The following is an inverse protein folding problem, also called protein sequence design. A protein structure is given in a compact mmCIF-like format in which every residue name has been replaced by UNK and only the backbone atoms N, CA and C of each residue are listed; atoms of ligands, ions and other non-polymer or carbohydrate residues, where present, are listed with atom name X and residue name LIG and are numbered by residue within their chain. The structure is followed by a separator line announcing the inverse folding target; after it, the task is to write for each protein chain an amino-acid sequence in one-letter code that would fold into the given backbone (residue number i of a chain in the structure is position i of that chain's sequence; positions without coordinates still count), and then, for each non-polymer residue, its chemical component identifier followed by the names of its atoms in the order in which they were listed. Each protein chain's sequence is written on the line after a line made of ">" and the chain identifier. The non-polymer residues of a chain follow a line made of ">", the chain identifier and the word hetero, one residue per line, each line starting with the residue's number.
data_IF_155421702378
#
_entry.id   IF_155421702378
#
_cell.length_a   1.000
_cell.length_b   1.000
_cell.length_c   1.000
_cell.angle_alpha   90.00
_cell.angle_beta   90.00
_cell.angle_gamma   90.00
#
_symmetry.space_group_name_H-M   'P 1'
#
loop_
_entity.id
_entity.type
_entity.pdbx_description
1 polymer ?
#
# COMPACT_ATOMS: atom_id res chain seq x y z
N UNK A 1 -16.45 -10.83 -4.25
CA UNK A 1 -16.64 -9.72 -4.63
C UNK A 1 -17.83 -8.94 -4.04
N UNK A 2 -18.98 -8.92 -3.55
CA UNK A 2 -20.02 -8.08 -2.76
C UNK A 2 -20.08 -8.63 -1.29
N UNK A 3 -19.51 -9.20 -0.58
CA UNK A 3 -18.67 -9.05 0.41
C UNK A 3 -17.84 -8.95 0.59
N UNK A 4 -16.92 -8.65 0.69
CA UNK A 4 -15.41 -7.56 0.49
C UNK A 4 -16.35 -6.17 0.50
N UNK A 5 -16.91 -6.16 -0.53
CA UNK A 5 -17.28 -4.69 -0.34
C UNK A 5 -18.24 -4.07 1.04
N UNK A 6 -19.56 -5.62 1.16
CA UNK A 6 -19.84 -5.04 2.17
C UNK A 6 -19.55 -5.16 3.30
N UNK A 7 -18.45 -5.66 3.98
CA UNK A 7 -17.55 -5.49 4.80
C UNK A 7 -16.97 -4.45 5.13
N UNK A 8 -15.88 -3.78 3.65
CA UNK A 8 -15.34 -2.71 3.89
C UNK A 8 -16.29 -1.44 4.18
N UNK A 9 -17.26 -1.67 3.84
CA UNK A 9 -18.25 -0.21 3.80
C UNK A 9 -18.62 -0.63 5.13
N UNK A 10 -18.89 -1.56 5.42
CA UNK A 10 -19.76 -1.47 6.95
C UNK A 10 -18.60 -1.02 8.46
N UNK A 11 -17.42 -1.27 8.25
CA UNK A 11 -15.77 -1.18 8.79
C UNK A 11 -15.48 0.13 8.66
N UNK A 12 -15.59 0.85 7.41
CA UNK A 12 -15.83 2.23 7.25
C UNK A 12 -16.73 3.02 8.03
N UNK A 13 -17.69 2.88 7.83
CA UNK A 13 -18.93 3.61 9.04
C UNK A 13 -18.99 3.36 9.91
N UNK A 14 -18.43 2.02 10.63
CA UNK A 14 -18.37 1.95 12.16
C UNK A 14 -16.77 2.69 12.80
N UNK A 15 -16.01 2.97 11.30
CA UNK A 15 -14.86 3.52 12.03
C UNK A 15 -15.22 5.20 11.92
N UNK A 16 -16.28 5.98 11.47
CA UNK A 16 -16.77 7.37 10.62
C UNK A 16 -17.42 7.77 12.36
N UNK A 17 -18.51 6.62 12.19
CA UNK A 17 -19.52 6.75 13.79
C UNK A 17 -18.80 6.52 15.26
N UNK A 18 -17.58 5.85 14.95
CA UNK A 18 -16.87 6.25 16.23
C UNK A 18 -15.53 7.41 16.67
N UNK A 19 -15.53 7.74 15.21
CA UNK A 19 -15.02 9.03 15.42
C UNK A 19 -15.64 10.05 15.71
N UNK A 20 -17.03 10.38 14.97
CA UNK A 20 -18.21 10.80 15.29
C UNK A 20 -18.75 11.05 16.64
N UNK A 21 -18.75 9.93 17.64
CA UNK A 21 -19.22 9.85 19.09
C UNK A 21 -17.99 10.70 19.66
N UNK A 22 -16.65 10.53 19.53
CA UNK A 22 -16.11 11.00 20.29
C UNK A 22 -15.66 12.99 19.96
N UNK A 23 -15.98 13.35 18.64
CA UNK A 23 -16.21 14.37 18.63
C UNK A 23 -16.83 15.07 18.96
N UNK A 24 -18.63 14.28 18.69
CA UNK A 24 -19.39 15.05 19.82
C UNK A 24 -19.54 15.04 21.54
N UNK A 25 -18.46 14.54 22.10
CA UNK A 25 -17.87 14.38 23.40
C UNK A 25 -17.27 15.59 23.65
N UNK A 26 -16.29 16.09 22.26
CA UNK A 26 -15.85 17.22 22.74
C UNK A 26 -16.20 18.42 21.91
N UNK A 27 -17.56 18.49 21.53
CA UNK A 27 -18.15 19.28 21.19
C UNK A 27 -17.89 19.60 20.05
N UNK A 28 -17.03 18.84 19.13
CA UNK A 28 -16.45 19.66 18.10
C UNK A 28 -17.26 18.66 16.48
N UNK A 29 -17.81 19.26 15.84
CA UNK A 29 -18.88 18.85 14.86
C UNK A 29 -18.52 19.17 13.25
N UNK A 30 -17.13 20.09 13.03
CA UNK A 30 -16.53 20.42 12.23
C UNK A 30 -15.41 19.61 11.83
N UNK A 31 -15.15 19.40 10.39
CA UNK A 31 -14.34 18.33 9.96
C UNK A 31 -14.32 18.49 8.47
N UNK A 32 -13.18 18.00 7.93
CA UNK A 32 -12.28 18.52 6.44
C UNK A 32 -12.30 16.96 6.06
N UNK A 33 -13.11 16.57 4.54
CA UNK A 33 -12.56 15.38 3.69
C UNK A 33 -10.91 15.30 3.69
N UNK A 34 -10.85 14.46 3.57
CA UNK A 34 -9.07 14.02 2.96
C UNK A 34 -8.71 14.05 2.33
N UNK A 35 -7.43 15.10 1.33
CA UNK A 35 -7.16 14.89 0.04
C UNK A 35 -6.97 13.76 0.24
N UNK A 36 -6.92 13.07 -0.87
CA UNK A 36 -5.83 12.05 -1.89
C UNK A 36 -6.07 11.65 -2.99
N UNK A 37 -4.51 11.64 -3.59
CA UNK A 37 -4.14 11.07 -4.63
C UNK A 37 -5.52 10.13 -6.01
N UNK A 38 -5.99 9.75 -5.43
CA UNK A 38 -7.10 9.41 -6.83
C UNK A 38 -8.55 9.22 -5.90
N UNK A 39 -9.28 10.54 -5.84
CA UNK A 39 -10.71 10.11 -5.26
C UNK A 39 -11.31 10.06 -6.76
N UNK A 40 -12.52 8.73 -6.07
CA UNK A 40 -13.60 8.86 -7.21
C UNK A 40 -14.32 10.06 -7.84
N UNK A 41 -14.95 9.73 -9.14
CA UNK A 41 -15.22 11.03 -9.65
C UNK A 41 -16.39 11.53 -8.39
N UNK A 42 -17.23 10.50 -8.05
CA UNK A 42 -18.24 10.79 -6.95
C UNK A 42 -18.15 11.98 -5.40
N UNK A 43 -16.78 11.18 -5.44
CA UNK A 43 -16.09 12.02 -3.96
C UNK A 43 -14.98 13.31 -4.59
N UNK A 44 -14.93 13.36 -5.50
CA UNK A 44 -13.96 14.34 -5.88
C UNK A 44 -14.56 15.94 -5.84
N UNK A 45 -15.55 16.31 -6.15
CA UNK A 45 -16.60 17.35 -5.50
C UNK A 45 -16.05 17.90 -3.92
N UNK A 46 -16.32 16.75 -3.50
CA UNK A 46 -16.07 17.14 -1.77
C UNK A 46 -14.66 17.36 -1.07
N UNK A 47 -13.97 16.46 -1.99
CA UNK A 47 -12.31 16.47 -1.54
C UNK A 47 -11.33 17.65 -0.81
N UNK A 48 -11.22 17.86 0.41
CA UNK A 48 -10.38 19.42 0.57
C UNK A 48 -11.30 20.17 1.01
N UNK A 49 -12.87 19.74 0.92
CA UNK A 49 -13.97 20.72 1.78
C UNK A 49 -14.23 20.83 2.94
N UNK A 50 -14.18 21.57 4.10
CA UNK A 50 -15.06 21.80 5.53
C UNK A 50 -16.51 21.85 5.31
N UNK A 51 -16.80 20.61 6.31
CA UNK A 51 -18.15 20.10 6.75
C UNK A 51 -18.84 20.19 8.14
N UNK A 52 -19.55 20.13 8.28
CA UNK A 52 -20.22 19.89 9.52
C UNK A 52 -20.72 18.69 9.42
N UNK A 53 -20.50 17.79 10.35
CA UNK A 53 -20.59 16.53 10.70
C UNK A 53 -21.79 16.31 11.28
N UNK A 54 -23.22 16.63 11.08
CA UNK A 54 -24.63 15.96 11.00
C UNK A 54 -25.17 15.11 11.12
N UNK A 55 -24.31 13.84 10.63
CA UNK A 55 -24.40 12.48 10.78
C UNK A 55 -23.97 11.53 11.60
N UNK A 56 -22.91 12.14 12.41
CA UNK A 56 -22.12 11.75 13.56
C UNK A 56 -21.80 11.90 14.14
N UNK A 57 -21.47 13.51 14.60
CA UNK A 57 -20.89 14.40 15.50
C UNK A 57 -22.18 14.89 15.99
N UNK A 58 -23.32 14.99 15.91
CA UNK A 58 -24.99 15.54 16.24
C UNK A 58 -24.51 16.95 15.94
N UNK A 59 -23.69 17.40 14.82
CA UNK A 59 -23.35 18.57 14.66
C UNK A 59 -24.29 19.55 13.52
N UNK A 60 -24.94 20.61 13.54
CA UNK A 60 -26.32 21.78 13.68
C UNK A 60 -25.39 23.06 12.55
N UNK A 61 -26.46 22.96 11.54
CA UNK A 61 -26.43 24.20 10.32
C UNK A 61 -26.10 25.05 11.02
N UNK A 62 -26.23 25.67 12.40
CA UNK A 62 -25.88 26.83 13.47
C UNK A 62 -24.86 27.10 13.95
N UNK A 63 -23.66 25.39 14.24
CA UNK A 63 -23.02 25.13 14.42
C UNK A 63 -21.49 25.93 13.20
N UNK A 64 -21.88 26.59 12.30
CA UNK A 64 -20.75 27.60 11.47
C UNK A 64 -21.46 27.78 10.06
N UNK A 65 -20.40 28.19 9.28
CA UNK A 65 -20.89 28.83 7.48
C UNK A 65 -20.46 27.55 6.72
N UNK A 66 -20.13 26.68 7.27
CA UNK A 66 -19.62 25.12 6.35
C UNK A 66 -21.06 24.25 5.93
N UNK A 67 -21.03 23.60 4.68
CA UNK A 67 -22.05 23.07 4.29
C UNK A 67 -22.22 21.29 5.16
N UNK A 68 -23.71 20.71 5.74
CA UNK A 68 -23.77 19.63 6.10
C UNK A 68 -23.49 18.78 5.52
N UNK A 69 -22.41 17.38 5.86
CA UNK A 69 -21.79 16.54 5.54
C UNK A 69 -23.51 15.61 5.45
N UNK A 70 -24.31 15.29 5.87
CA UNK A 70 -25.63 14.77 5.18
C UNK A 70 -25.91 14.93 3.66
N UNK A 71 -25.62 16.45 3.39
CA UNK A 71 -25.92 16.96 2.06
C UNK A 71 -24.97 15.97 0.77
N UNK A 72 -24.11 16.26 1.37
CA UNK A 72 -22.23 15.84 0.80
C UNK A 72 -22.99 14.09 0.61
N UNK A 73 -23.31 13.28 1.46
CA UNK A 73 -23.56 11.79 1.35
C UNK A 73 -24.36 11.83 0.62
N UNK A 74 -25.91 12.67 0.65
CA UNK A 74 -26.74 12.41 -0.60
C UNK A 74 -27.00 12.63 -1.92
N UNK A 75 -25.21 13.11 -1.92
CA UNK A 75 -24.77 13.87 -3.01
C UNK A 75 -23.60 12.50 -3.63
N UNK A 76 -23.65 11.48 -3.02
CA UNK A 76 -22.92 10.65 -3.46
C UNK A 76 -21.03 10.60 -2.79
N UNK A 77 -21.13 11.24 -2.04
CA UNK A 77 -19.92 10.97 -0.95
C UNK A 77 -20.06 10.06 0.11
N UNK A 78 -19.22 8.71 0.34
CA UNK A 78 -19.30 7.59 1.15
C UNK A 78 -19.98 6.71 0.19
N UNK A 79 -20.24 6.84 -1.08
CA UNK A 79 -21.07 5.36 -1.70
C UNK A 79 -20.47 4.34 -1.12
N UNK A 80 -21.29 3.30 -1.32
CA UNK A 80 -20.30 1.29 -1.40
C UNK A 80 -19.21 1.30 -1.70
N UNK A 81 -18.32 0.99 -1.38
CA UNK A 81 -16.59 0.54 -1.55
C UNK A 81 -16.29 2.07 -1.40
N UNK A 82 -16.22 3.21 -1.24
CA UNK A 82 -15.85 4.37 -1.32
C UNK A 82 -14.90 4.31 -0.04
N UNK A 83 -13.69 4.90 -0.49
CA UNK A 83 -12.11 4.43 0.27
C UNK A 83 -12.16 6.38 1.11
N UNK A 84 -12.68 7.42 0.83
CA UNK A 84 -12.22 8.61 1.21
C UNK A 84 -13.03 8.78 2.63
N UNK A 85 -12.27 9.50 3.42
CA UNK A 85 -12.27 10.08 4.58
C UNK A 85 -12.28 11.18 5.44
N UNK A 86 -12.74 11.35 6.42
CA UNK A 86 -12.88 13.26 6.76
C UNK A 86 -12.00 12.84 8.18
N UNK A 87 -11.41 13.95 8.46
CA UNK A 87 -10.90 13.88 9.88
C UNK A 87 -10.95 15.33 10.30
N UNK A 88 -11.09 15.21 11.99
CA UNK A 88 -11.72 16.41 13.17
C UNK A 88 -10.81 17.65 12.15
N UNK A 89 -12.26 18.75 11.67
CA UNK A 89 -11.24 20.25 11.69
C UNK A 89 -10.89 21.26 12.88
N UNK A 90 -10.46 21.52 13.20
CA UNK A 90 -10.35 22.74 14.08
C UNK A 90 -10.08 24.36 13.75
N UNK A 91 -10.67 24.99 13.89
CA UNK A 91 -10.85 26.41 12.98
C UNK A 91 -10.32 27.18 13.72
N UNK A 92 -9.02 27.99 13.05
CA UNK A 92 -7.85 28.55 13.34
C UNK A 92 -6.35 27.42 13.63
N UNK A 93 -6.52 25.88 14.31
CA UNK A 93 -5.84 25.41 14.43
C UNK A 93 -5.30 24.26 13.41
N UNK A 94 -6.17 24.04 12.22
CA UNK A 94 -5.83 23.11 11.17
C UNK A 94 -5.18 23.92 9.86
N UNK A 95 -4.49 23.50 9.40
CA UNK A 95 -4.35 23.98 7.87
C UNK A 95 -5.03 23.43 7.12
N UNK A 96 -5.42 24.49 6.71
CA UNK A 96 -6.29 23.89 5.13
C UNK A 96 -5.42 23.42 3.92
N UNK A 97 -5.64 21.96 3.28
CA UNK A 97 -5.20 21.48 2.39
C UNK A 97 -5.60 22.45 1.47
N UNK A 98 -4.58 22.97 -0.10
CA UNK A 98 -5.12 23.77 -0.76
C UNK A 98 -6.21 23.12 -1.77
N UNK A 99 -7.90 23.23 -2.30
CA UNK A 99 -8.40 22.48 -2.87
C UNK A 99 -7.63 22.02 -4.08
N UNK A 100 -8.56 21.21 -4.83
CA UNK A 100 -7.92 20.71 -6.49
C UNK A 100 -8.34 21.42 -7.11
N UNK A 101 -7.85 22.59 -8.17
CA UNK A 101 -8.34 23.48 -9.23
C UNK A 101 -8.40 22.56 -10.24
N UNK A 102 -9.12 23.13 -11.42
CA UNK A 102 -10.18 22.45 -12.42
C UNK A 102 -8.52 21.49 -13.03
N UNK A 103 -7.38 22.05 -13.74
CA UNK A 103 -6.79 20.95 -14.15
C UNK A 103 -5.83 20.15 -13.12
N UNK A 104 -6.27 19.97 -12.03
CA UNK A 104 -5.73 18.99 -10.61
C UNK A 104 -7.01 17.87 -10.78
N UNK A 105 -7.89 18.46 -10.80
CA UNK A 105 -9.11 17.53 -11.09
C UNK A 105 -9.26 16.51 -12.46
N UNK A 106 -8.91 16.94 -13.42
CA UNK A 106 -8.84 16.42 -14.58
C UNK A 106 -7.43 15.21 -14.85
N UNK A 107 -6.51 15.61 -14.54
CA UNK A 107 -5.81 14.94 -13.70
C UNK A 107 -5.67 13.43 -12.95
N UNK A 108 -6.39 14.06 -11.91
CA UNK A 108 -6.74 12.67 -10.89
C UNK A 108 -7.87 12.49 -11.15
N UNK A 109 -8.83 12.36 -11.79
CA UNK A 109 -9.42 11.86 -13.04
C UNK A 109 -8.83 10.69 -13.82
N UNK A 110 -7.97 11.10 -14.43
CA UNK A 110 -7.23 10.45 -15.48
C UNK A 110 -6.50 9.07 -14.47
N UNK A 111 -6.15 9.52 -13.05
CA UNK A 111 -5.50 8.95 -13.07
C UNK A 111 -6.30 7.77 -12.15
N UNK A 112 -8.01 8.17 -11.86
CA UNK A 112 -8.72 6.92 -11.04
C UNK A 112 -8.72 6.01 -12.40
N UNK A 113 -9.29 7.00 -13.64
CA UNK A 113 -9.58 6.07 -15.04
C UNK A 113 -8.66 5.11 -15.45
N UNK A 114 -7.32 5.26 -15.16
CA UNK A 114 -6.35 3.95 -15.42
C UNK A 114 -6.31 3.46 -14.04
N UNK A 115 -6.12 3.10 -12.70
CA UNK A 115 -6.67 2.71 -11.64
C UNK A 115 -7.56 1.63 -12.29
N UNK A 116 -8.84 2.38 -12.71
CA UNK A 116 -9.74 1.23 -12.71
C UNK A 116 -9.73 0.04 -13.90
N UNK A 117 -8.94 0.43 -14.82
CA UNK A 117 -8.57 -0.17 -16.05
C UNK A 117 -7.53 -1.33 -15.14
N UNK A 118 -6.76 -0.77 -14.95
CA UNK A 118 -5.59 -1.33 -14.11
C UNK A 118 -5.81 -2.75 -13.07
N UNK A 119 -7.07 -2.57 -12.15
CA UNK A 119 -7.83 -3.39 -11.55
C UNK A 119 -8.56 -4.34 -12.29
N UNK A 120 -9.00 -4.00 -13.36
CA UNK A 120 -9.72 -4.83 -14.48
C UNK A 120 -8.61 -5.99 -14.92
N UNK A 121 -7.43 -5.35 -15.61
CA UNK A 121 -6.67 -6.44 -15.93
C UNK A 121 -6.10 -7.16 -15.40
N UNK A 122 -5.85 -6.46 -14.22
CA UNK A 122 -5.36 -8.03 -12.72
C UNK A 122 -6.86 -8.75 -12.18
N UNK A 123 -8.26 -8.73 -12.57
CA UNK A 123 -9.23 -9.31 -11.81
C UNK A 123 -9.07 -10.37 -13.52
N UNK A 124 -8.98 -9.61 -15.07
CA UNK A 124 -8.79 -10.73 -15.83
C UNK A 124 -7.53 -11.88 -16.25
N UNK A 125 -6.53 -11.26 -15.71
CA UNK A 125 -5.48 -12.49 -15.40
C UNK A 125 -5.80 -12.91 -14.25
N UNK A 126 -6.05 -13.15 -13.07
CA UNK A 126 -6.23 -13.52 -11.72
C UNK A 126 -7.45 -14.58 -12.35
N UNK A 127 -8.25 -14.54 -13.33
CA UNK A 127 -9.52 -15.28 -13.98
C UNK A 127 -8.40 -16.31 -14.71
N UNK A 128 -7.96 -15.76 -15.79
CA UNK A 128 -7.85 -17.01 -17.19
C UNK A 128 -6.14 -17.17 -16.30
N UNK A 129 -5.49 -17.23 -15.39
CA UNK A 129 -4.60 -17.93 -14.54
C UNK A 129 -5.15 -19.21 -13.75
N UNK A 130 -6.63 -18.79 -12.67
CA UNK A 130 -7.55 -20.00 -12.19
C UNK A 130 -7.85 -21.27 -13.11
N UNK A 131 -8.42 -20.34 -14.83
CA UNK A 131 -8.84 -21.63 -15.33
C UNK A 131 -7.97 -22.40 -16.42
N UNK A 132 -6.60 -21.46 -16.13
CA UNK A 132 -5.60 -22.30 -17.00
C UNK A 132 -4.80 -23.54 -15.87
N UNK A 133 -5.01 -23.33 -14.17
CA UNK A 133 -4.97 -23.93 -13.32
C UNK A 133 -5.67 -25.52 -13.56
N UNK A 134 -7.19 -25.02 -13.22
CA UNK A 134 -7.90 -26.03 -13.20
C UNK A 134 -8.89 -26.94 -14.33
N UNK A 135 -8.04 -26.31 -15.72
CA UNK A 135 -8.84 -26.84 -16.95
C UNK A 135 -7.95 -28.44 -17.02
N UNK A 136 -8.84 -28.98 -17.63
CA UNK A 136 -8.34 -30.76 -17.69
C UNK A 136 -8.08 -30.85 -19.17
N UNK A 137 -8.05 -30.21 -20.53
CA UNK A 137 -7.96 -29.79 -21.56
C UNK A 137 -6.34 -29.34 -21.74
N UNK A 138 -5.37 -30.00 -21.90
CA UNK A 138 -4.26 -29.64 -22.37
C UNK A 138 -3.99 -27.56 -23.01
N UNK A 139 -4.58 -27.98 -24.13
CA UNK A 139 -5.47 -26.98 -25.54
C UNK A 139 -5.67 -25.76 -24.43
N UNK A 140 -6.78 -25.86 -23.44
CA UNK A 140 -7.42 -24.65 -22.93
C UNK A 140 -6.79 -24.52 -21.51
N UNK A 141 -5.49 -25.29 -21.12
CA UNK A 141 -4.67 -24.37 -19.78
C UNK A 141 -3.64 -23.93 -21.28
N UNK A 142 -3.54 -24.18 -22.29
CA UNK A 142 -2.22 -23.48 -23.11
C UNK A 142 -2.96 -21.63 -23.51
N UNK A 143 -4.23 -22.24 -23.80
CA UNK A 143 -5.26 -20.92 -24.10
C UNK A 143 -5.44 -19.74 -23.15
N UNK A 144 -5.78 -20.26 -21.76
CA UNK A 144 -6.05 -19.27 -20.99
C UNK A 144 -4.50 -19.14 -20.37
N UNK A 145 -3.38 -19.91 -20.04
CA UNK A 145 -2.24 -19.19 -19.64
C UNK A 145 -1.72 -18.25 -20.62
N UNK A 146 -1.74 -18.05 -22.06
CA UNK A 146 -1.27 -17.35 -22.69
C UNK A 146 -2.32 -16.03 -22.48
N UNK A 147 -3.81 -16.05 -22.47
CA UNK A 147 -4.29 -14.70 -21.95
C UNK A 147 -4.11 -14.28 -20.10
N UNK A 148 -3.91 -14.99 -19.51
CA UNK A 148 -3.60 -14.56 -18.34
C UNK A 148 -2.85 -13.38 -18.26
N UNK A 149 -1.75 -13.92 -19.22
CA UNK A 149 -0.15 -13.10 -19.56
C UNK A 149 -0.12 -11.61 -20.15
N UNK A 150 -1.34 -11.94 -21.25
CA UNK A 150 -1.58 -10.89 -22.28
C UNK A 150 -2.33 -9.41 -20.96
N UNK A 151 -3.23 -10.54 -20.15
CA UNK A 151 -3.70 -9.55 -19.29
C UNK A 151 -2.79 -8.74 -18.24
N UNK A 152 -1.70 -9.91 -17.31
CA UNK A 152 -0.60 -9.07 -17.05
C UNK A 152 -0.06 -7.66 -17.64
N UNK A 153 0.10 -8.25 -18.93
CA UNK A 153 0.95 -7.30 -19.44
C UNK A 153 0.56 -6.09 -19.60
N UNK A 154 -1.09 -5.85 -20.10
CA UNK A 154 -1.60 -4.99 -20.07
C UNK A 154 -1.82 -4.15 -19.20
N UNK A 155 -2.41 -4.59 -17.78
CA UNK A 155 -1.99 -4.08 -16.36
C UNK A 155 -0.73 -3.33 -16.16
N UNK A 156 0.65 -3.89 -16.41
CA UNK A 156 1.60 -3.06 -15.92
C UNK A 156 1.87 -2.27 -17.02
N UNK A 157 1.72 -2.39 -18.39
CA UNK A 157 1.77 -0.45 -19.24
C UNK A 157 0.65 0.07 -18.51
N UNK A 158 -0.09 0.15 -17.60
CA UNK A 158 -0.66 0.94 -17.00
C UNK A 158 -0.61 1.29 -15.59
N UNK A 159 0.59 0.85 -15.32
CA UNK A 159 0.96 1.19 -14.07
C UNK A 159 2.24 2.20 -14.77
N UNK A 160 2.81 2.20 -16.03
CA UNK A 160 3.77 3.12 -15.88
C UNK A 160 3.38 4.44 -16.31
N UNK A 161 2.43 4.65 -17.11
CA UNK A 161 1.47 5.68 -17.16
C UNK A 161 0.98 6.32 -15.60
N UNK A 162 0.89 5.79 -14.78
CA UNK A 162 0.57 6.32 -13.36
C UNK A 162 1.56 6.95 -12.53
N UNK A 163 2.28 6.07 -13.14
CA UNK A 163 3.87 6.75 -12.66
C UNK A 163 4.65 7.99 -13.17
N UNK A 164 4.47 8.37 -14.52
CA UNK A 164 4.83 9.12 -15.06
C UNK A 164 3.81 10.74 -14.84
N UNK A 165 2.44 10.72 -14.41
CA UNK A 165 2.07 11.36 -14.02
C UNK A 165 1.87 12.46 -12.47
N UNK A 166 3.44 11.74 -12.05
CA UNK A 166 3.03 12.62 -10.71
C UNK A 166 4.66 13.57 -10.47
N UNK A 167 4.46 14.29 -11.36
CA UNK A 167 5.59 15.21 -11.56
C UNK A 167 6.03 15.99 -10.26
N UNK A 168 6.08 15.56 -9.39
CA UNK A 168 7.43 15.96 -8.45
C UNK A 168 8.75 15.90 -8.70
N UNK A 169 9.88 16.39 -8.45
CA UNK A 169 11.19 15.91 -8.81
C UNK A 169 11.49 15.87 -7.31
N UNK A 170 10.69 15.27 -6.87
CA UNK A 170 11.45 15.28 -5.36
C UNK A 170 11.25 13.83 -4.96
N UNK A 171 11.48 12.73 -5.34
CA UNK A 171 11.74 10.69 -5.58
C UNK A 171 13.08 11.02 -5.02
N UNK A 172 13.52 10.83 -4.26
CA UNK A 172 14.58 10.42 -3.33
C UNK A 172 15.20 9.29 -4.80
N UNK A 173 16.90 9.94 -5.49
CA UNK A 173 17.41 9.21 -6.60
C UNK A 173 17.18 7.80 -6.88
N UNK A 174 16.05 7.14 -6.96
CA UNK A 174 15.42 6.06 -8.20
C UNK A 174 16.60 5.81 -9.04
N UNK A 175 17.34 5.27 -8.80
CA UNK A 175 18.23 4.15 -9.90
C UNK A 175 16.92 3.31 -10.51
N UNK A 176 16.54 3.90 -11.51
CA UNK A 176 15.25 2.78 -11.88
C UNK A 176 16.59 1.32 -12.24
N UNK A 177 15.50 0.22 -11.48
CA UNK A 177 16.24 -1.25 -11.56
C UNK A 177 16.59 -1.49 -12.88
N UNK A 178 17.72 -1.69 -14.00
CA UNK A 178 17.92 -2.05 -15.50
C UNK A 178 16.67 -3.33 -15.55
N UNK A 179 16.38 -3.31 -17.23
CA UNK A 179 15.87 -4.81 -17.33
C UNK A 179 16.80 -5.81 -16.77
N UNK A 180 17.95 -5.93 -17.20
CA UNK A 180 18.94 -6.05 -17.01
C UNK A 180 19.34 -7.53 -15.60
N UNK A 181 19.12 -6.31 -14.32
CA UNK A 181 19.38 -6.31 -13.30
C UNK A 181 17.73 -7.34 -12.95
N UNK A 182 16.95 -6.69 -13.31
CA UNK A 182 15.81 -7.51 -12.81
C UNK A 182 15.84 -9.38 -13.62
N UNK A 183 16.52 -9.19 -14.46
CA UNK A 183 16.41 -10.29 -15.02
C UNK A 183 17.39 -11.37 -14.54
N UNK A 184 18.49 -10.67 -13.74
CA UNK A 184 19.46 -11.33 -12.64
C UNK A 184 19.14 -11.54 -11.83
N UNK A 185 18.15 -10.82 -11.19
CA UNK A 185 17.53 -11.74 -9.81
C UNK A 185 16.29 -12.36 -9.96
N UNK A 186 15.98 -12.52 -11.40
CA UNK A 186 14.55 -13.87 -11.80
C UNK A 186 15.79 -14.94 -12.11
N UNK A 187 16.98 -15.50 -11.83
CA UNK A 187 18.12 -16.28 -12.27
C UNK A 187 17.87 -16.93 -11.09
N UNK A 188 18.00 -16.05 -9.95
CA UNK A 188 17.63 -16.46 -8.48
C UNK A 188 16.77 -17.62 -7.64
N UNK A 189 16.14 -17.22 -8.77
CA UNK A 189 14.45 -18.56 -8.51
C UNK A 189 14.50 -19.63 -9.42
N UNK A 190 15.47 -20.08 -10.14
CA UNK A 190 16.01 -21.25 -10.44
C UNK A 190 16.64 -22.21 -9.54
N UNK A 191 16.92 -21.54 -8.34
CA UNK A 191 16.99 -22.41 -7.06
C UNK A 191 16.31 -22.71 -6.20
N UNK A 192 15.07 -22.47 -6.96
CA UNK A 192 13.91 -22.80 -6.22
C UNK A 192 13.03 -24.11 -6.37
N UNK A 193 13.03 -25.11 -5.18
CA UNK A 193 12.20 -26.39 -5.40
C UNK A 193 10.18 -25.63 -5.90
N UNK A 194 10.01 -26.55 -5.99
CA UNK A 194 8.28 -26.56 -5.96
C UNK A 194 7.31 -26.11 -4.50
N UNK A 195 8.29 -26.98 -4.10
CA UNK A 195 7.38 -26.47 -2.80
C UNK A 195 7.95 -24.90 -1.86
N UNK A 196 9.08 -24.27 -1.97
CA UNK A 196 9.43 -23.14 -2.00
C UNK A 196 8.61 -22.43 -2.49
N UNK A 197 8.60 -22.38 -3.70
CA UNK A 197 7.87 -21.60 -5.07
C UNK A 197 6.32 -21.59 -4.47
N UNK A 198 5.48 -23.01 -3.67
CA UNK A 198 4.27 -22.91 -3.11
C UNK A 198 4.15 -22.00 -2.15
N UNK A 199 5.38 -22.11 -1.06
CA UNK A 199 4.97 -21.07 0.31
C UNK A 199 5.13 -19.96 -0.41
N UNK A 200 6.22 -19.27 -0.63
CA UNK A 200 6.45 -18.26 -1.41
C UNK A 200 4.68 -17.54 -2.32
N UNK A 201 3.70 -18.24 -2.35
CA UNK A 201 2.91 -17.86 -3.67
C UNK A 201 1.83 -17.66 -2.53
N UNK A 202 1.77 -19.10 -1.42
CA UNK A 202 0.33 -19.28 -0.31
C UNK A 202 1.13 -17.62 0.62
N UNK A 203 2.12 -17.38 0.73
CA UNK A 203 2.60 -16.22 1.69
C UNK A 203 2.13 -15.22 1.18
N UNK A 204 2.11 -14.77 0.01
CA UNK A 204 1.82 -13.35 -0.69
C UNK A 204 0.07 -13.50 -1.22
N UNK A 205 -0.50 -14.76 -0.93
CA UNK A 205 -1.91 -14.64 -0.89
C UNK A 205 -2.77 -14.48 0.14
N UNK A 206 -2.65 -15.29 0.85
CA UNK A 206 -3.08 -15.40 2.04
C UNK A 206 -2.50 -14.94 3.98
N UNK A 207 -1.49 -15.23 3.45
CA UNK A 207 -0.46 -15.53 4.73
C UNK A 207 0.27 -14.31 5.34
N UNK A 208 0.44 -13.59 4.25
CA UNK A 208 1.33 -12.55 4.82
C UNK A 208 0.87 -12.03 6.70
N UNK A 209 -0.49 -11.52 5.62
CA UNK A 209 -1.37 -10.52 7.34
C UNK A 209 -1.15 -11.21 8.49
N UNK A 210 -1.43 -12.31 8.33
CA UNK A 210 -1.74 -13.61 9.44
C UNK A 210 -0.39 -13.53 10.31
N UNK A 211 0.11 -14.25 9.47
CA UNK A 211 1.87 -14.48 10.08
C UNK A 211 2.28 -13.10 10.62
N UNK A 212 2.61 -12.53 9.48
CA UNK A 212 3.34 -11.17 10.29
C UNK A 212 2.70 -10.65 11.73
N UNK A 213 1.17 -10.42 11.57
CA UNK A 213 0.44 -10.33 12.68
C UNK A 213 1.22 -11.10 14.33
N UNK A 214 1.10 -12.25 13.66
CA UNK A 214 0.61 -13.40 15.12
C UNK A 214 2.65 -12.79 15.23
N UNK A 215 4.03 -12.59 14.10
CA UNK A 215 5.57 -12.81 14.86
C UNK A 215 5.09 -11.07 15.78
N UNK A 216 4.44 -10.37 14.89
CA UNK A 216 4.38 -8.99 16.06
C UNK A 216 4.06 -9.03 17.07
N UNK A 217 3.30 -9.73 17.48
CA UNK A 217 2.65 -9.80 18.78
C UNK A 217 3.06 -10.61 19.18
N UNK A 218 4.23 -11.76 19.23
CA UNK A 218 4.62 -12.82 19.81
C UNK A 218 5.58 -13.07 20.22
N UNK A 219 6.60 -12.49 18.79
CA UNK A 219 7.87 -12.35 18.77
C UNK A 219 8.32 -13.88 17.51
N UNK A 220 6.48 -14.46 17.40
CA UNK A 220 6.69 -16.02 16.61
C UNK A 220 5.78 -16.16 16.29
N UNK A 221 4.90 -17.02 14.82
CA UNK A 221 4.08 -17.30 14.44
C UNK A 221 3.84 -18.92 14.66
N UNK A 222 3.43 -19.20 15.79
CA UNK A 222 2.81 -20.32 16.68
C UNK A 222 2.08 -21.37 15.60
N UNK A 223 0.96 -20.58 15.21
CA UNK A 223 -0.15 -21.33 14.20
C UNK A 223 0.58 -21.64 12.95
N UNK A 224 1.11 -20.81 12.51
CA UNK A 224 2.45 -20.69 11.48
C UNK A 224 3.73 -20.99 11.53
N UNK A 225 4.22 -22.22 12.35
CA UNK A 225 5.57 -22.74 12.83
C UNK A 225 6.25 -23.13 11.25
N UNK A 226 5.26 -23.93 10.67
CA UNK A 226 6.42 -24.98 9.41
C UNK A 226 6.05 -23.99 8.32
N UNK A 227 4.79 -23.13 8.18
CA UNK A 227 5.16 -21.98 7.21
C UNK A 227 6.43 -21.13 7.30
N UNK A 228 6.43 -20.60 8.42
CA UNK A 228 7.22 -19.40 8.64
C UNK A 228 8.93 -20.58 8.41
N UNK A 229 8.95 -20.68 8.77
CA UNK A 229 10.30 -22.21 8.56
C UNK A 229 10.56 -22.36 7.14
N UNK A 230 9.41 -23.18 6.59
CA UNK A 230 9.77 -23.36 5.09
C UNK A 230 10.08 -21.81 4.45
N UNK A 231 9.03 -20.94 4.72
CA UNK A 231 9.83 -19.26 4.03
C UNK A 231 10.55 -19.34 4.11
N UNK A 232 11.51 -19.25 5.57
CA UNK A 232 12.93 -18.93 6.05
C UNK A 232 14.03 -19.38 5.05
N UNK A 233 13.28 -20.95 5.09
CA UNK A 233 14.80 -21.49 4.19
C UNK A 233 14.54 -21.48 2.67
N UNK A 234 13.49 -21.01 2.14
CA UNK A 234 13.23 -20.67 0.73
C UNK A 234 13.67 -19.19 0.19
N UNK A 235 14.05 -18.23 1.26
CA UNK A 235 14.27 -17.05 1.21
C UNK A 235 15.93 -17.02 1.18
N UNK A 236 15.76 -17.83 2.01
CA UNK A 236 17.62 -18.24 2.75
C UNK A 236 18.62 -18.77 1.54
N UNK A 237 17.78 -18.96 0.43
CA UNK A 237 18.66 -19.35 -1.04
C UNK A 237 18.75 -18.38 -2.70
N UNK A 238 18.20 -17.45 -1.58
CA UNK A 238 18.09 -15.81 -2.49
C UNK A 238 19.45 -15.16 -2.30
N UNK A 239 20.12 -14.54 -3.35
CA UNK A 239 21.28 -13.95 -3.06
C UNK A 239 20.63 -12.12 -3.61
N UNK A 240 20.90 -11.09 -3.06
CA UNK A 240 20.92 -10.08 -4.22
C UNK A 240 22.01 -10.04 -5.09
N UNK A 241 22.06 -10.01 -6.49
CA UNK A 241 22.95 -9.99 -7.27
C UNK A 241 24.16 -9.14 -7.64
N UNK A 242 23.34 -7.48 -7.54
CA UNK A 242 23.65 -6.36 -7.81
C UNK A 242 23.11 -5.46 -6.42
N UNK A 243 23.99 -4.23 -6.59
CA UNK A 243 23.56 -2.85 -5.58
C UNK A 243 22.00 -2.55 -6.23
N UNK A 244 21.14 -2.23 -4.94
CA UNK A 244 19.86 -2.06 -5.35
C UNK A 244 19.12 -1.17 -4.59
N UNK A 245 18.55 -0.43 -4.88
CA UNK A 245 17.44 0.30 -3.80
C UNK A 245 16.16 -0.26 -4.35
N UNK A 246 15.20 -0.71 -2.92
CA UNK A 246 14.31 -0.94 -2.74
C UNK A 246 13.25 -0.13 -1.79
N UNK A 247 12.38 -0.52 -2.17
CA UNK A 247 11.14 0.61 -2.11
C UNK A 247 10.31 0.03 -0.55
N UNK A 248 9.83 0.69 0.36
CA UNK A 248 8.77 0.20 1.24
C UNK A 248 7.52 1.23 1.72
N UNK A 249 6.64 0.86 1.38
CA UNK A 249 5.30 1.88 1.93
C UNK A 249 4.76 1.57 3.59
N UNK A 250 4.92 2.14 4.42
CA UNK A 250 4.62 1.81 5.63
C UNK A 250 3.51 3.18 6.06
N UNK A 251 3.14 2.93 7.54
CA UNK A 251 3.04 3.72 8.20
C UNK A 251 3.72 4.14 9.67
N UNK A 252 3.81 5.13 10.10
CA UNK A 252 5.18 4.95 11.27
C UNK A 252 4.77 4.12 12.59
N UNK A 253 3.50 3.66 12.87
CA UNK A 253 3.13 2.79 14.02
C UNK A 253 3.98 1.24 13.74
N UNK A 254 4.22 0.86 12.43
CA UNK A 254 4.51 0.00 11.64
C UNK A 254 6.24 -0.01 11.10
N UNK A 255 6.84 0.94 11.59
CA UNK A 255 8.42 0.94 11.52
C UNK A 255 9.13 0.33 12.97
N UNK A 256 8.48 -0.67 13.50
CA UNK A 256 8.68 -1.00 14.54
C UNK A 256 10.14 -0.14 15.26
N UNK A 257 10.14 1.23 15.80
CA UNK A 257 10.56 1.90 15.95
C UNK A 257 10.03 2.90 17.17
N UNK A 258 9.33 2.90 17.43
CA UNK A 258 8.32 3.48 18.26
C UNK A 258 7.43 2.48 19.29
N UNK A 259 7.42 2.49 20.58
CA UNK A 259 5.63 1.91 21.34
C UNK A 259 4.56 1.66 20.84
N UNK A 260 4.39 0.50 21.07
CA UNK A 260 2.66 0.24 20.62
C UNK A 260 1.92 0.69 21.01
N UNK A 261 0.90 1.91 19.62
CA UNK A 261 -0.03 2.32 20.42
C UNK A 261 0.81 3.78 19.99
N UNK A 262 1.89 3.87 20.38
CA UNK A 262 2.63 5.53 20.21
C UNK A 262 2.23 6.21 18.78
N UNK A 263 1.52 7.55 18.75
CA UNK A 263 1.17 8.13 17.29
C UNK A 263 2.32 9.16 17.59
N UNK A 264 2.99 9.03 16.69
CA UNK A 264 4.41 10.10 16.41
C UNK A 264 4.09 11.09 15.85
N UNK A 265 4.81 12.15 16.50
CA UNK A 265 4.90 13.67 15.79
C UNK A 265 5.83 13.52 14.72
N UNK A 266 5.62 14.81 13.68
CA UNK A 266 6.77 15.43 12.79
C UNK A 266 8.24 15.14 13.25
N UNK A 267 8.33 15.93 14.42
CA UNK A 267 9.76 15.73 15.24
C UNK A 267 10.18 14.59 15.51
N UNK A 268 9.36 13.46 16.13
CA UNK A 268 9.81 11.89 16.32
C UNK A 268 10.41 11.85 15.06
N UNK A 269 9.84 12.10 14.04
CA UNK A 269 10.23 11.12 12.87
C UNK A 269 11.11 11.91 12.10
N UNK A 270 11.79 13.08 12.48
CA UNK A 270 13.09 13.41 12.33
C UNK A 270 14.26 13.15 12.99
N UNK A 271 14.16 12.90 14.32
CA UNK A 271 14.96 12.59 14.91
C UNK A 271 15.18 10.71 14.76
N UNK A 272 14.51 9.87 14.12
CA UNK A 272 14.68 8.63 13.20
C UNK A 272 16.21 8.45 12.98
N UNK A 273 16.93 9.70 11.89
CA UNK A 273 17.71 9.66 11.40
C UNK A 273 19.50 9.09 12.63
N UNK A 274 19.87 8.24 11.90
CA UNK A 274 20.89 6.88 12.95
C UNK A 274 20.38 5.70 13.54
N UNK A 275 18.65 5.63 13.87
CA UNK A 275 18.10 4.31 14.67
C UNK A 275 18.35 3.33 13.54
N UNK A 276 18.69 2.31 14.07
CA UNK A 276 18.83 1.30 13.47
C UNK A 276 17.41 0.42 13.94
N UNK A 277 16.89 0.33 12.73
CA UNK A 277 15.41 -0.25 12.76
C UNK A 277 15.23 -2.08 12.60
N UNK A 278 14.91 -3.16 13.40
CA UNK A 278 14.75 -4.29 13.24
C UNK A 278 13.56 -4.72 12.82
N UNK A 279 13.49 -5.64 11.77
CA UNK A 279 12.22 -6.54 11.71
C UNK A 279 12.40 -7.64 11.98
N UNK A 280 11.32 -7.88 12.72
CA UNK A 280 11.06 -9.33 13.83
C UNK A 280 10.24 -10.50 12.36
N UNK A 281 9.49 -9.47 11.68
CA UNK A 281 9.25 -10.13 10.45
C UNK A 281 9.51 -10.38 9.08
N UNK A 282 8.72 -11.07 8.18
CA UNK A 282 8.86 -10.84 6.38
C UNK A 282 8.84 -9.19 6.57
N UNK A 283 9.63 -9.00 5.33
CA UNK A 283 9.68 -7.36 4.69
C UNK A 283 9.56 -7.84 3.40
N UNK A 284 8.56 -7.17 2.85
CA UNK A 284 8.07 -6.81 1.17
C UNK A 284 8.06 -5.44 1.03
N UNK A 285 8.90 -5.35 -0.39
CA UNK A 285 9.39 -4.13 -0.49
C UNK A 285 9.21 -3.98 -2.05
N UNK A 286 9.24 -3.36 -3.00
CA UNK A 286 9.24 -3.52 -4.67
C UNK A 286 10.08 -2.81 -4.65
N UNK A 287 10.42 -3.07 -6.29
CA UNK A 287 11.65 -2.59 -7.19
C UNK A 287 11.35 -1.13 -8.16
N UNK A 288 9.77 -0.86 -7.76
CA UNK A 288 9.37 0.47 -8.43
C UNK A 288 8.03 0.69 -7.77
N UNK A 289 8.35 2.43 -7.46
CA UNK A 289 6.91 2.96 -6.99
C UNK A 289 5.92 2.17 -7.47
N UNK A 290 5.05 2.14 -6.01
CA UNK A 290 3.78 2.02 -6.32
C UNK A 290 2.81 2.58 -5.35
N UNK A 291 1.80 3.28 -5.56
CA UNK A 291 1.16 3.65 -4.47
C UNK A 291 -0.18 2.86 -3.48
N UNK A 292 0.64 2.55 -1.98
CA UNK A 292 -0.43 2.31 -1.07
C UNK A 292 -1.37 3.78 -0.80
N UNK A 293 -2.43 3.86 -0.90
CA UNK A 293 -3.34 5.32 -0.91
C UNK A 293 -2.87 5.81 1.16
N UNK A 294 -2.94 5.11 2.02
CA UNK A 294 -3.30 5.36 3.42
C UNK A 294 -1.83 5.01 3.96
N UNK A 295 -0.35 5.22 3.14
CA UNK A 295 0.45 5.11 3.93
C UNK A 295 1.28 6.15 3.40
N UNK A 296 1.46 6.55 4.55
CA UNK A 296 2.61 8.27 4.86
C UNK A 296 3.97 7.84 5.21
N UNK A 297 4.36 6.76 4.85
CA UNK A 297 6.01 6.87 5.09
C UNK A 297 6.50 5.62 3.87
N UNK A 298 7.41 6.61 3.16
CA UNK A 298 7.98 6.18 1.96
C UNK A 298 9.86 5.98 2.14
N UNK A 299 9.85 4.40 2.50
CA UNK A 299 11.34 4.26 2.69
C UNK A 299 12.50 3.96 1.30
N UNK A 300 13.21 4.29 1.08
CA UNK A 300 14.23 3.56 0.26
C UNK A 300 15.50 3.32 1.14
N UNK A 301 15.44 1.67 0.67
CA UNK A 301 16.56 1.01 1.11
C UNK A 301 17.37 0.51 0.65
N UNK A 302 18.94 1.30 0.35
CA UNK A 302 19.90 0.57 -0.16
C UNK A 302 20.22 -1.23 -0.07
N UNK A 303 20.40 -1.55 -0.77
CA UNK A 303 20.87 -3.04 -0.66
C UNK A 303 21.82 -3.43 -1.25
N UNK A 304 22.93 -3.87 -0.54
CA UNK A 304 24.31 -4.49 -0.99
C UNK A 304 23.63 -5.48 -1.51
N UNK A 305 24.82 -5.82 -3.24
CA UNK A 305 25.36 -6.75 -3.58
C UNK A 305 26.04 -8.04 -2.86
N UNK A 306 25.42 -8.95 -3.15
CA UNK A 306 25.37 -10.08 -2.05
C UNK A 306 24.78 -10.74 -0.81
N UNK A 307 24.42 -9.40 -0.09
CA UNK A 307 22.88 -9.73 0.89
C UNK A 307 22.35 -11.15 0.39
N UNK A 308 22.28 -12.11 1.46
CA UNK A 308 21.50 -13.03 1.63
C UNK A 308 20.52 -12.97 2.43
N UNK A 309 19.31 -14.08 1.79
CA UNK A 309 17.84 -13.63 2.36
C UNK A 309 16.44 -12.74 1.70
N UNK A 310 17.24 -12.44 0.67
CA UNK A 310 16.06 -12.13 -0.05
C UNK A 310 15.83 -12.29 -1.75
N UNK A 311 14.45 -12.31 -2.30
CA UNK A 311 14.16 -13.02 -3.41
C UNK A 311 13.44 -11.89 -3.78
N UNK A 312 13.61 -11.15 -5.72
CA UNK A 312 12.66 -10.80 -6.11
C UNK A 312 11.81 -12.06 -7.02
N UNK A 313 10.43 -11.94 -6.27
CA UNK A 313 8.99 -12.78 -6.57
C UNK A 313 8.50 -12.89 -7.42
N UNK A 314 8.39 -11.74 -8.29
CA UNK A 314 7.35 -10.72 -9.11
C UNK A 314 6.81 -12.17 -10.03
N UNK A 315 7.84 -13.46 -10.79
CA UNK A 315 7.00 -14.20 -11.56
C UNK A 315 6.31 -15.31 -10.83
N UNK A 316 6.94 -15.54 -9.40
CA UNK A 316 6.29 -16.29 -8.21
C UNK A 316 5.55 -16.34 -7.64
N UNK A 317 5.13 -14.92 -7.45
CA UNK A 317 4.17 -14.61 -6.54
C UNK A 317 2.73 -14.58 -7.31
N UNK A 318 2.09 -14.88 -5.84
CA UNK A 318 0.46 -14.60 -6.17
C UNK A 318 0.10 -13.32 -7.38
N UNK A 319 -0.74 -13.93 -8.58
CA UNK A 319 -1.15 -13.33 -9.75
C UNK A 319 -1.58 -11.82 -9.65
N UNK A 320 -2.24 -11.54 -8.54
CA UNK A 320 -2.54 -10.09 -7.78
C UNK A 320 -1.87 -9.32 -7.81
N UNK A 321 -0.98 -9.65 -6.97
CA UNK A 321 0.14 -9.02 -6.63
C UNK A 321 1.61 -8.87 -7.38
N UNK A 322 1.84 -9.41 -8.74
CA UNK A 322 2.90 -9.60 -9.71
C UNK A 322 3.66 -8.21 -9.60
N UNK A 323 2.19 -7.06 -9.92
CA UNK A 323 2.38 -5.48 -10.35
C UNK A 323 3.58 -4.61 -9.14
N UNK A 324 3.66 -5.13 -7.74
CA UNK A 324 4.28 -4.76 -7.09
C UNK A 324 5.90 -4.83 -6.96
N UNK A 325 6.21 -5.78 -7.95
CA UNK A 325 7.98 -5.99 -8.28
C UNK A 325 8.18 -6.46 -7.42
N UNK A 326 7.92 -7.27 -6.12
CA UNK A 326 8.44 -7.38 -4.66
C UNK A 326 9.73 -8.42 -4.98
N UNK A 327 10.19 -7.66 -3.81
CA UNK A 327 11.52 -7.90 -3.34
C UNK A 327 11.32 -8.33 -1.88
N UNK A 328 11.22 -9.91 -1.65
CA UNK A 328 10.68 -10.42 -0.52
C UNK A 328 11.90 -10.88 0.55
N UNK A 329 12.21 -9.83 2.07
CA UNK A 329 13.02 -10.37 2.79
C UNK A 329 13.02 -11.06 3.64
N UNK A 330 13.92 -12.47 4.62
CA UNK A 330 13.55 -12.97 5.32
C UNK A 330 13.82 -12.70 6.45
N UNK A 331 12.85 -12.53 7.83
CA UNK A 331 12.85 -12.25 9.43
C UNK A 331 14.20 -11.57 9.55
N UNK A 332 14.65 -10.27 9.98
CA UNK A 332 15.65 -9.76 10.75
C UNK A 332 16.66 -9.31 10.23
N UNK A 333 15.72 -8.81 8.81
CA UNK A 333 16.71 -8.20 8.35
C UNK A 333 16.23 -6.53 8.74
N UNK A 334 17.57 -5.75 9.23
CA UNK A 334 18.07 -4.82 9.71
C UNK A 334 18.24 -3.67 8.98
N UNK A 335 18.20 -2.30 9.03
CA UNK A 335 18.57 -0.92 7.95
C UNK A 335 19.13 -0.08 9.31
N UNK A 336 19.85 0.95 8.85
CA UNK A 336 20.10 1.98 9.31
C UNK A 336 19.24 3.41 9.12
N UNK A 337 18.34 4.22 9.75
CA UNK A 337 17.69 5.65 8.76
C UNK A 337 19.38 6.54 8.19
N UNK A 338 19.00 6.91 7.37
CA UNK A 338 20.30 8.04 7.00
C UNK A 338 19.88 9.30 7.06
N UNK A 339 18.66 9.51 6.73
CA UNK A 339 18.02 10.43 6.32
C UNK A 339 16.43 10.70 6.24
N UNK A 340 15.79 11.64 6.72
CA UNK A 340 14.23 11.64 6.98
C UNK A 340 13.90 13.54 6.61
N UNK A 341 12.62 13.39 5.58
CA UNK A 341 11.99 14.30 4.98
C UNK A 341 10.60 14.57 5.07
N UNK A 342 10.05 15.18 5.53
CA UNK A 342 8.60 15.34 4.89
C UNK A 342 7.98 16.62 4.03
N UNK A 343 7.27 15.96 3.23
CA UNK A 343 6.93 16.47 2.27
C UNK A 343 5.61 16.41 2.24
N UNK A 344 4.42 17.37 2.55
CA UNK A 344 2.92 17.58 1.87
C UNK A 344 2.70 16.37 3.55
N UNK A 345 2.93 16.42 4.71
CA UNK A 345 2.69 14.99 5.50
C UNK A 345 3.16 13.38 5.09
N UNK A 346 3.64 13.75 4.09
CA UNK A 346 4.56 12.32 3.96
C UNK A 346 5.90 12.29 4.43
N UNK A 347 6.69 11.23 5.10
CA UNK A 347 7.82 10.78 5.55
C UNK A 347 8.49 10.06 4.47
N UNK A 348 9.66 10.98 4.13
CA UNK A 348 10.62 10.00 3.08
C UNK A 348 12.02 9.84 3.70
N UNK A 349 12.07 8.44 3.94
CA UNK A 349 13.08 8.46 4.84
C UNK A 349 14.26 7.56 3.62
N UNK A 350 15.23 7.70 3.71
CA UNK A 350 16.28 7.00 3.44
C UNK A 350 17.27 6.24 4.24
N UNK A 351 17.03 5.32 3.81
CA UNK A 351 18.18 3.89 4.78
C UNK A 351 19.07 3.19 4.38
N UNK A 352 19.88 2.08 4.95
CA UNK A 352 20.47 1.16 4.27
C UNK A 352 20.75 -0.34 5.49
N UNK A 353 21.01 -1.48 4.61
CA UNK A 353 21.55 -2.42 5.13
C UNK A 353 22.13 -2.60 6.00
N UNK A 354 22.24 -2.97 7.22
CA UNK A 354 23.43 -3.25 8.06
C UNK A 354 23.46 -4.90 8.42
#
# INVERSE_FOLDING_TARGET
>A
DYARMAIRTAAKRAYLQGEGVKRAEWGVSTVIINKRGNPCPKCLPFVGKIMIDDVWSNGKKSDGKYPLLSRAIAKGLYHPNCRDSHTTYFPELSDLPEPYNEDDQEEVFEVYQNDQKRKYAERQAEKYDRLARHSLAPENKKTYAGKAKQWEAKGEELIQYASLSDGTEIAPRLTQTTKSTKEKLKQELTKLTEEDIMIIRRYTGNLAMQMNREIANKGTAVRYKTEMEALDAALEKGIITEDLIVLRQTIPEFMNVFPKGYVPSEMDMLQLVGTLVKNDSFVSTSLEPFDYLMRNVRISIQVPKGYKGALYIKDIASPRFRYQEEVLFKRGMSYIIEDVKIIDGIYYIEARIV
#
